data_IF_427325997881
#
_entry.id   IF_427325997881
#
_cell.length_a   1.000
_cell.length_b   1.000
_cell.length_c   1.000
_cell.angle_alpha   90.00
_cell.angle_beta   90.00
_cell.angle_gamma   90.00
#
_symmetry.space_group_name_H-M   'P 1'
#
loop_
_entity.id
_entity.type
_entity.pdbx_description
1 polymer ?
#
# COMPACT_ATOMS: atom_id res chain seq x y z
N UNK A 1 -31.89 -22.70 8.97
CA UNK A 1 -31.18 -21.70 8.00
C UNK A 1 -30.20 -20.94 9.38
N UNK A 2 -29.09 -20.91 8.77
CA UNK A 2 -27.79 -20.32 9.66
C UNK A 2 -28.65 -18.83 9.20
N UNK A 3 -28.57 -17.67 10.55
CA UNK A 3 -29.05 -16.26 10.45
C UNK A 3 -27.54 -15.60 9.70
N UNK A 4 -27.84 -14.38 9.90
CA UNK A 4 -26.52 -13.20 8.84
C UNK A 4 -26.12 -12.35 10.00
N UNK A 5 -24.97 -12.31 9.45
CA UNK A 5 -24.11 -11.28 10.37
C UNK A 5 -24.10 -10.03 9.45
N UNK A 6 -24.72 -9.15 10.01
CA UNK A 6 -24.81 -7.34 9.40
C UNK A 6 -23.57 -6.88 9.58
N UNK A 7 -22.77 -6.27 8.96
CA UNK A 7 -21.42 -4.93 9.48
C UNK A 7 -22.38 -3.84 9.25
N UNK A 8 -22.47 -3.25 10.52
CA UNK A 8 -23.65 -1.54 10.18
C UNK A 8 -22.49 -0.99 10.32
N UNK A 9 -21.89 -0.12 9.63
CA UNK A 9 -21.69 1.31 10.07
C UNK A 9 -21.93 2.13 10.78
N UNK A 10 -21.57 2.92 11.42
CA UNK A 10 -22.30 3.78 12.80
C UNK A 10 -22.11 5.11 12.15
N UNK A 11 -22.48 6.62 12.83
CA UNK A 11 -21.71 7.58 12.21
C UNK A 11 -20.72 7.69 13.11
N UNK A 12 -19.86 8.70 12.72
CA UNK A 12 -17.95 9.03 12.98
C UNK A 12 -18.53 10.59 13.85
N UNK A 13 -19.56 11.03 14.14
CA UNK A 13 -19.97 12.33 14.83
C UNK A 13 -20.96 12.98 14.53
N UNK A 14 -21.54 12.80 13.50
CA UNK A 14 -22.94 13.29 13.20
C UNK A 14 -24.01 12.15 12.73
N UNK A 15 -24.93 12.21 14.02
CA UNK A 15 -26.04 10.93 13.94
C UNK A 15 -27.00 11.52 12.38
N UNK A 16 -27.04 12.04 11.81
CA UNK A 16 -27.49 12.53 10.55
C UNK A 16 -26.92 11.49 9.58
N UNK A 17 -25.59 10.94 9.87
CA UNK A 17 -25.03 10.01 8.36
C UNK A 17 -25.26 8.80 8.77
N UNK A 18 -26.24 8.34 9.72
CA UNK A 18 -26.91 6.86 9.68
C UNK A 18 -27.90 6.62 8.25
N UNK A 19 -27.31 5.91 7.94
CA UNK A 19 -28.15 5.19 6.66
C UNK A 19 -29.89 5.09 6.71
N UNK A 20 -31.09 5.08 6.50
CA UNK A 20 -32.00 4.45 6.55
C UNK A 20 -31.92 2.95 6.67
N UNK A 21 -31.17 2.20 5.91
CA UNK A 21 -30.76 1.03 5.98
C UNK A 21 -30.62 0.52 6.92
N UNK A 22 -29.47 1.28 8.07
CA UNK A 22 -28.83 0.85 9.09
C UNK A 22 -29.63 1.02 10.14
N UNK A 23 -30.15 1.85 9.94
CA UNK A 23 -31.51 1.48 11.14
C UNK A 23 -32.32 0.94 11.06
N UNK A 24 -33.03 0.82 9.88
CA UNK A 24 -33.80 -0.34 9.91
C UNK A 24 -33.19 -2.26 9.87
N UNK A 25 -31.88 -1.93 9.98
CA UNK A 25 -31.10 -3.70 10.18
C UNK A 25 -30.77 -3.92 11.39
N UNK A 26 -30.49 -2.53 12.53
CA UNK A 26 -30.54 -2.56 13.85
C UNK A 26 -31.68 -3.13 14.44
N UNK A 27 -33.30 -2.36 13.56
CA UNK A 27 -34.09 -2.87 14.29
C UNK A 27 -34.41 -4.46 14.02
N UNK A 28 -34.36 -4.62 13.05
CA UNK A 28 -34.85 -6.09 12.58
C UNK A 28 -33.76 -7.20 13.13
N UNK A 29 -32.68 -7.17 13.46
CA UNK A 29 -31.67 -8.13 13.68
C UNK A 29 -32.13 -8.45 15.46
N UNK A 30 -31.93 -9.81 15.70
CA UNK A 30 -32.11 -10.21 16.81
C UNK A 30 -31.00 -9.78 17.87
N UNK A 31 -29.97 -9.57 17.59
CA UNK A 31 -29.29 -8.75 18.75
C UNK A 31 -28.31 -8.05 17.89
N UNK A 32 -27.26 -7.27 19.18
CA UNK A 32 -26.18 -6.54 18.79
C UNK A 32 -25.00 -6.80 18.76
N UNK A 33 -23.78 -6.80 18.60
CA UNK A 33 -22.31 -7.00 19.11
C UNK A 33 -21.87 -6.12 18.79
N UNK A 34 -21.78 -5.20 19.98
CA UNK A 34 -21.09 -3.95 20.01
C UNK A 34 -19.40 -3.73 20.68
N UNK A 35 -19.19 -3.30 20.33
CA UNK A 35 -17.86 -2.81 21.12
C UNK A 35 -17.53 -1.80 22.61
N UNK A 36 -18.30 -1.00 22.52
CA UNK A 36 -18.95 -0.54 23.72
C UNK A 36 -20.48 -0.03 23.81
N UNK A 37 -21.18 -1.04 24.45
CA UNK A 37 -22.30 -1.28 24.75
C UNK A 37 -22.96 0.60 24.67
N UNK A 38 -21.83 1.10 25.98
CA UNK A 38 -22.57 2.37 26.64
C UNK A 38 -22.55 3.19 25.35
N UNK A 39 -21.49 3.16 23.72
CA UNK A 39 -21.90 4.07 23.37
C UNK A 39 -22.81 3.72 22.42
N UNK A 40 -23.01 2.67 21.71
CA UNK A 40 -24.84 1.74 21.45
C UNK A 40 -25.40 2.11 22.07
N UNK A 41 -25.90 1.96 23.17
CA UNK A 41 -26.89 2.54 23.44
C UNK A 41 -27.53 3.80 23.37
N UNK A 42 -26.68 5.03 23.09
CA UNK A 42 -26.96 6.42 22.76
C UNK A 42 -27.49 6.34 20.93
N UNK A 43 -26.95 5.58 20.34
CA UNK A 43 -27.55 5.56 18.90
C UNK A 43 -28.68 4.53 19.33
N UNK A 44 -28.94 3.76 19.75
CA UNK A 44 -30.34 2.97 20.03
C UNK A 44 -31.38 3.83 20.43
N UNK A 45 -30.89 4.32 21.32
CA UNK A 45 -32.07 5.53 22.03
C UNK A 45 -32.45 6.55 21.32
N UNK A 46 -31.67 7.43 19.98
CA UNK A 46 -31.87 7.73 19.47
C UNK A 46 -32.64 7.81 17.79
N UNK A 47 -32.80 6.20 18.51
CA UNK A 47 -33.52 5.34 16.83
C UNK A 47 -34.44 5.22 17.82
N UNK A 48 -35.04 5.12 18.95
CA UNK A 48 -35.99 5.02 19.76
C UNK A 48 -36.12 2.95 19.89
N UNK A 49 -34.68 2.21 19.93
CA UNK A 49 -34.89 0.89 19.58
C UNK A 49 -34.02 0.47 21.02
N UNK A 50 -34.95 -0.50 21.43
CA UNK A 50 -33.87 -1.54 22.34
C UNK A 50 -34.16 -2.51 22.20
N UNK A 51 -32.32 -3.02 22.01
CA UNK A 51 -32.58 -4.65 21.46
C UNK A 51 -30.90 -5.02 22.58
N UNK A 52 -31.27 -6.57 22.78
CA UNK A 52 -29.93 -7.48 23.27
C UNK A 52 -28.92 -7.38 22.74
N UNK A 53 -27.96 -7.05 23.63
CA UNK A 53 -26.41 -6.36 22.88
C UNK A 53 -25.38 -7.87 23.90
N UNK A 54 -24.28 -7.44 23.11
CA UNK A 54 -23.09 -8.65 23.33
C UNK A 54 -21.93 -7.67 23.29
N UNK A 55 -20.87 -7.78 24.48
CA UNK A 55 -20.25 -7.14 24.08
C UNK A 55 -18.86 -7.39 23.54
N UNK A 56 -18.39 -6.97 21.94
CA UNK A 56 -17.63 -7.36 21.31
C UNK A 56 -16.14 -6.59 20.93
N UNK A 57 -15.14 -6.65 21.70
CA UNK A 57 -14.13 -5.91 21.34
C UNK A 57 -12.83 -6.61 21.47
N UNK A 58 -11.67 -6.25 20.94
CA UNK A 58 -10.43 -6.70 20.57
C UNK A 58 -9.87 -7.48 21.57
N UNK A 59 -10.34 -7.36 22.82
CA UNK A 59 -9.53 -8.38 23.86
C UNK A 59 -10.50 -9.48 24.27
N UNK A 60 -11.64 -9.75 23.66
CA UNK A 60 -12.38 -11.08 23.97
C UNK A 60 -12.93 -11.63 22.45
N UNK A 61 -12.69 -11.38 21.18
CA UNK A 61 -12.56 -11.36 20.12
C UNK A 61 -12.85 -13.38 20.10
N UNK A 62 -11.86 -13.91 20.81
CA UNK A 62 -11.71 -15.10 20.69
C UNK A 62 -13.42 -16.13 21.14
N UNK A 63 -13.50 -16.02 22.87
CA UNK A 63 -14.69 -16.80 23.52
C UNK A 63 -15.93 -15.55 22.81
N UNK A 64 -15.82 -14.72 22.65
CA UNK A 64 -17.28 -14.13 22.47
C UNK A 64 -17.51 -14.77 20.80
N UNK A 65 -16.29 -14.54 19.74
CA UNK A 65 -16.32 -14.57 18.62
C UNK A 65 -17.06 -16.37 18.24
N UNK A 66 -16.77 -17.32 19.57
CA UNK A 66 -17.11 -18.52 19.12
C UNK A 66 -18.82 -18.44 19.88
N UNK A 67 -19.12 -17.48 20.54
CA UNK A 67 -20.68 -17.58 21.05
C UNK A 67 -21.44 -16.85 20.19
N UNK A 68 -20.70 -15.91 19.37
CA UNK A 68 -21.51 -15.29 18.56
C UNK A 68 -21.91 -16.42 17.16
N UNK A 69 -20.89 -17.17 16.58
CA UNK A 69 -20.70 -17.91 15.97
C UNK A 69 -21.93 -19.07 16.26
N UNK A 70 -22.24 -19.89 17.30
CA UNK A 70 -23.22 -20.33 17.92
C UNK A 70 -24.21 -19.83 17.46
N UNK A 71 -24.36 -19.03 17.83
CA UNK A 71 -26.19 -17.99 18.02
C UNK A 71 -26.49 -17.83 16.47
N UNK A 72 -25.21 -17.48 15.89
CA UNK A 72 -25.96 -17.40 14.16
C UNK A 72 -25.81 -18.70 13.13
N UNK A 73 -25.58 -19.87 14.08
CA UNK A 73 -25.63 -21.13 13.15
C UNK A 73 -27.04 -21.63 13.73
N UNK A 74 -27.07 -21.01 15.11
CA UNK A 74 -28.57 -21.32 15.95
C UNK A 74 -29.81 -20.56 14.93
N UNK A 75 -29.75 -19.86 13.85
CA UNK A 75 -30.29 -19.01 13.12
C UNK A 75 -30.92 -17.84 13.63
N UNK A 76 -30.24 -17.10 14.30
CA UNK A 76 -30.42 -15.37 15.37
C UNK A 76 -29.22 -14.90 14.17
N UNK A 77 -29.81 -13.64 13.98
CA UNK A 77 -29.44 -12.46 13.02
C UNK A 77 -28.86 -11.55 13.87
N UNK A 78 -27.02 -10.85 13.56
CA UNK A 78 -26.74 -10.07 14.48
C UNK A 78 -26.44 -9.08 13.52
N UNK A 79 -26.43 -7.56 14.24
CA UNK A 79 -25.58 -6.68 13.69
C UNK A 79 -24.42 -6.26 14.43
N UNK A 80 -23.02 -6.09 13.90
CA UNK A 80 -21.85 -5.99 14.48
C UNK A 80 -21.87 -4.60 14.02
N UNK A 81 -21.74 -3.47 15.27
CA UNK A 81 -21.28 -2.38 15.24
C UNK A 81 -20.37 -1.83 16.11
N UNK A 82 -19.40 -0.76 16.15
CA UNK A 82 -18.18 -0.44 16.54
C UNK A 82 -18.56 1.64 16.93
N UNK A 83 -18.06 1.89 17.81
CA UNK A 83 -17.86 3.15 18.46
C UNK A 83 -18.59 4.09 17.11
N UNK A 84 -17.79 3.99 16.53
CA UNK A 84 -17.71 5.02 15.04
C UNK A 84 -17.08 4.59 14.19
N UNK A 85 -18.26 4.83 12.51
CA UNK A 85 -17.70 3.90 11.41
C UNK A 85 -17.98 2.65 11.13
N UNK A 86 -17.09 2.14 10.18
CA UNK A 86 -17.10 0.86 9.34
C UNK A 86 -16.85 -0.29 10.39
N UNK A 87 -17.12 -1.19 10.83
CA UNK A 87 -16.81 -2.65 11.37
C UNK A 87 -15.95 -3.11 10.61
N UNK A 88 -14.97 -4.21 11.79
CA UNK A 88 -13.73 -4.59 11.07
C UNK A 88 -12.46 -4.15 9.82
N UNK A 89 -12.48 -2.68 10.11
CA UNK A 89 -11.47 -2.07 9.36
C UNK A 89 -10.59 -0.77 10.55
N UNK A 90 -9.85 -1.07 10.71
CA UNK A 90 -9.43 -0.95 12.38
C UNK A 90 -9.82 -1.06 13.56
N UNK A 91 -11.13 -1.94 13.62
CA UNK A 91 -11.76 -2.07 14.30
C UNK A 91 -12.07 -3.56 14.81
N UNK A 92 -13.08 -4.03 15.70
CA UNK A 92 -12.90 -5.42 16.30
C UNK A 92 -13.70 -6.02 14.91
N UNK A 93 -13.85 -7.59 14.37
CA UNK A 93 -14.61 -8.20 13.43
C UNK A 93 -13.98 -8.69 12.51
N UNK A 94 -12.67 -8.45 12.30
CA UNK A 94 -12.09 -9.25 10.89
C UNK A 94 -11.64 -10.71 11.09
N UNK A 95 -12.12 -11.20 12.35
CA UNK A 95 -11.81 -12.48 12.82
C UNK A 95 -13.16 -12.75 12.93
N UNK A 96 -14.49 -12.76 13.46
CA UNK A 96 -15.26 -13.34 13.25
C UNK A 96 -15.93 -12.87 11.82
N UNK A 97 -15.87 -12.16 11.02
CA UNK A 97 -16.41 -11.91 9.36
C UNK A 97 -15.27 -13.27 8.76
N UNK A 98 -14.53 -13.46 8.90
CA UNK A 98 -13.23 -14.90 8.68
C UNK A 98 -14.24 -16.01 9.38
N UNK A 99 -14.38 -16.10 10.82
CA UNK A 99 -15.08 -17.50 11.09
C UNK A 99 -16.11 -17.59 10.23
N UNK A 100 -17.49 -16.73 10.03
CA UNK A 100 -18.42 -16.62 9.53
C UNK A 100 -18.02 -17.59 7.94
N UNK A 101 -17.39 -16.92 7.29
CA UNK A 101 -17.15 -17.26 5.95
C UNK A 101 -16.57 -18.66 6.03
N UNK A 102 -15.93 -19.55 7.02
CA UNK A 102 -15.30 -20.70 6.54
C UNK A 102 -16.75 -21.51 7.31
N UNK A 103 -17.68 -20.92 7.91
CA UNK A 103 -18.62 -21.59 8.38
C UNK A 103 -19.86 -21.34 7.19
N UNK A 104 -19.88 -20.64 6.14
CA UNK A 104 -21.13 -20.26 5.50
C UNK A 104 -22.14 -19.60 5.68
N UNK A 105 -21.86 -18.95 6.55
CA UNK A 105 -22.65 -17.82 7.61
C UNK A 105 -22.70 -16.29 6.54
N UNK A 106 -24.09 -16.32 6.21
CA UNK A 106 -24.02 -15.15 5.14
C UNK A 106 -23.67 -13.97 6.07
N UNK A 107 -22.52 -12.87 5.44
CA UNK A 107 -22.12 -11.91 6.01
C UNK A 107 -22.78 -10.46 4.93
N UNK A 108 -23.32 -9.92 5.58
CA UNK A 108 -23.99 -8.93 4.75
C UNK A 108 -23.79 -7.32 5.06
N UNK A 109 -22.78 -6.26 4.31
CA UNK A 109 -22.47 -5.17 4.43
C UNK A 109 -23.24 -4.11 4.38
N UNK A 110 -23.65 -3.09 5.04
CA UNK A 110 -24.19 -1.84 5.07
C UNK A 110 -23.72 -0.74 5.06
N UNK A 111 -23.68 -0.28 4.09
CA UNK A 111 -22.80 1.01 3.88
C UNK A 111 -22.88 2.12 4.63
N UNK A 112 -21.81 3.31 5.20
CA UNK A 112 -22.37 4.38 5.88
C UNK A 112 -21.27 5.21 5.95
N UNK A 113 -21.08 5.77 7.32
CA UNK A 113 -19.90 6.65 7.32
C UNK A 113 -18.53 5.88 7.51
N UNK A 114 -17.45 6.07 6.70
CA UNK A 114 -15.86 6.19 7.06
C UNK A 114 -15.04 7.30 7.05
N UNK A 115 -14.38 7.34 8.05
CA UNK A 115 -13.74 8.22 7.98
C UNK A 115 -12.41 8.65 7.28
N UNK A 116 -11.74 7.62 6.82
CA UNK A 116 -10.45 7.60 6.16
C UNK A 116 -10.96 7.75 4.58
N UNK A 117 -11.82 7.00 3.70
CA UNK A 117 -12.39 7.00 2.74
C UNK A 117 -13.15 8.75 2.37
N UNK A 118 -13.65 9.44 3.43
CA UNK A 118 -13.97 11.19 3.50
C UNK A 118 -13.29 11.54 3.34
N UNK A 119 -11.90 11.39 4.40
CA UNK A 119 -11.11 12.09 4.48
C UNK A 119 -9.58 12.21 2.79
N UNK A 120 -9.93 10.84 2.24
CA UNK A 120 -9.51 10.55 1.01
C UNK A 120 -10.52 11.43 0.05
N UNK A 121 -11.06 11.66 -0.27
CA UNK A 121 -12.24 11.94 -1.17
C UNK A 121 -12.14 13.66 -0.93
N UNK A 122 -11.80 14.52 0.03
CA UNK A 122 -11.86 16.15 0.27
C UNK A 122 -10.28 16.01 0.60
N UNK A 123 -9.58 15.37 0.23
CA UNK A 123 -7.91 15.55 0.35
C UNK A 123 -7.74 16.28 -0.78
N UNK A 124 -7.83 16.24 -1.74
CA UNK A 124 -7.49 16.60 -3.05
C UNK A 124 -5.61 16.39 -3.33
N UNK A 125 -5.64 14.88 -3.06
CA UNK A 125 -4.43 14.14 -3.26
C UNK A 125 -4.87 12.90 -4.23
N UNK A 126 -4.41 12.50 -4.99
CA UNK A 126 -4.34 11.33 -6.19
C UNK A 126 -5.38 10.53 -4.76
N UNK A 127 -6.83 10.02 -5.60
CA UNK A 127 -7.45 8.62 -5.10
C UNK A 127 -7.44 7.72 -5.59
N UNK A 128 -7.21 7.72 -6.76
CA UNK A 128 -7.14 5.88 -7.57
C UNK A 128 -6.44 5.13 -7.04
N UNK A 129 -5.13 4.91 -7.01
CA UNK A 129 -4.57 4.07 -5.45
C UNK A 129 -4.48 4.64 -4.42
N UNK A 130 -4.65 3.89 -3.44
CA UNK A 130 -4.07 4.21 -2.20
C UNK A 130 -3.89 3.45 -1.03
N UNK A 131 -3.15 3.46 0.03
CA UNK A 131 -3.09 2.72 0.86
C UNK A 131 -3.59 3.06 2.28
N UNK A 132 -4.29 1.95 3.49
CA UNK A 132 -4.65 2.20 4.39
C UNK A 132 -3.78 2.09 5.85
N UNK A 133 -2.82 2.54 6.01
CA UNK A 133 -1.95 2.23 7.27
C UNK A 133 -2.26 2.15 8.81
N UNK A 134 -3.67 2.74 8.82
CA UNK A 134 -4.80 2.78 10.11
C UNK A 134 -3.13 3.56 11.48
N UNK A 135 -3.21 3.06 12.76
CA UNK A 135 -2.90 3.83 13.62
C UNK A 135 -1.13 3.25 13.31
N UNK A 136 -0.32 4.11 13.58
CA UNK A 136 0.99 4.26 13.68
C UNK A 136 1.08 3.25 15.32
N UNK A 137 1.97 2.33 15.17
CA UNK A 137 2.60 1.81 16.18
C UNK A 137 3.17 2.73 17.43
N UNK A 138 2.90 2.37 18.54
CA UNK A 138 3.31 3.07 19.93
C UNK A 138 4.82 2.98 20.41
N UNK A 139 5.30 1.81 19.49
CA UNK A 139 6.70 1.26 19.82
C UNK A 139 7.70 1.96 18.92
N UNK A 140 8.50 3.06 19.68
CA UNK A 140 9.14 3.59 18.35
C UNK A 140 10.01 2.92 17.21
N UNK A 141 10.74 1.81 17.99
CA UNK A 141 11.08 1.01 16.25
C UNK A 141 10.39 0.33 15.76
N UNK A 142 8.90 -0.02 15.94
CA UNK A 142 8.01 -0.95 15.10
C UNK A 142 7.21 0.52 14.08
N UNK A 143 7.55 1.58 14.67
CA UNK A 143 7.04 3.14 14.04
C UNK A 143 8.01 3.23 13.12
N UNK A 144 9.52 3.72 13.48
CA UNK A 144 10.26 3.33 12.33
C UNK A 144 10.49 3.09 11.21
N UNK A 145 9.95 1.41 11.68
CA UNK A 145 10.39 0.49 10.76
C UNK A 145 9.12 0.80 9.67
N UNK A 146 7.77 0.58 9.90
CA UNK A 146 7.01 0.57 9.03
C UNK A 146 6.88 2.41 8.16
N UNK A 147 7.37 3.56 9.06
CA UNK A 147 7.62 4.51 8.18
C UNK A 147 8.52 4.63 6.94
N UNK A 148 10.00 3.50 7.44
CA UNK A 148 10.74 3.18 6.97
C UNK A 148 10.58 2.17 5.12
N UNK A 149 9.80 1.53 5.43
CA UNK A 149 8.95 0.54 4.69
C UNK A 149 7.85 1.35 3.55
N UNK A 150 7.42 2.39 3.98
CA UNK A 150 6.33 3.44 2.98
C UNK A 150 6.96 4.55 2.45
N UNK A 151 8.64 4.55 2.45
CA UNK A 151 9.30 5.78 2.03
C UNK A 151 9.43 5.92 0.46
N UNK A 152 9.85 4.25 -0.24
CA UNK A 152 9.17 4.50 -1.64
C UNK A 152 7.90 4.37 -1.86
N UNK A 153 6.62 4.28 -1.30
CA UNK A 153 4.90 3.99 -1.58
C UNK A 153 4.76 5.51 -2.37
N UNK A 154 4.29 5.14 -3.77
CA UNK A 154 3.86 6.11 -4.93
C UNK A 154 2.62 6.35 -4.09
N UNK A 155 1.76 5.73 -3.76
CA UNK A 155 0.28 5.55 -3.71
C UNK A 155 -0.14 6.81 -2.75
N UNK A 156 -1.07 7.06 -2.52
CA UNK A 156 -1.75 7.96 -1.49
C UNK A 156 -1.72 7.11 -0.11
N UNK A 157 -1.26 7.33 0.94
CA UNK A 157 -1.33 7.20 2.31
C UNK A 157 -2.18 7.44 3.26
N UNK A 158 -3.23 6.79 3.96
CA UNK A 158 -3.95 7.28 4.96
C UNK A 158 -3.46 6.81 6.60
N UNK A 159 -3.36 7.16 7.58
CA UNK A 159 -3.45 7.10 8.56
C UNK A 159 -4.55 7.79 9.69
N UNK A 160 -4.53 7.01 10.50
CA UNK A 160 -5.41 7.58 11.40
C UNK A 160 -4.38 8.10 13.07
N UNK A 161 -4.71 9.35 13.40
CA UNK A 161 -4.55 10.25 14.65
C UNK A 161 -4.93 10.17 15.64
N UNK A 162 -5.04 10.33 17.04
CA UNK A 162 -4.95 10.97 18.20
C UNK A 162 -4.21 12.19 18.20
N UNK A 163 -5.20 13.54 18.44
CA UNK A 163 -4.38 14.75 18.83
C UNK A 163 -3.68 14.48 19.87
N UNK A 164 -3.33 13.74 21.10
CA UNK A 164 -2.29 14.17 21.83
C UNK A 164 -0.39 12.92 20.98
N UNK A 165 -0.95 12.42 20.02
CA UNK A 165 0.58 11.98 19.43
C UNK A 165 0.77 12.73 18.24
N UNK A 166 -0.26 13.40 17.46
CA UNK A 166 -0.04 14.11 16.01
C UNK A 166 1.25 15.17 15.94
N UNK A 167 1.28 15.86 16.98
CA UNK A 167 2.64 16.11 16.62
C UNK A 167 3.91 15.76 16.11
N UNK A 168 4.21 14.14 17.32
CA UNK A 168 5.48 13.48 17.39
C UNK A 168 4.76 12.72 15.73
N UNK A 169 4.09 12.71 15.19
CA UNK A 169 3.92 11.77 13.94
C UNK A 169 3.89 12.87 13.18
N UNK A 170 3.72 14.01 12.76
CA UNK A 170 3.74 14.62 11.62
C UNK A 170 5.61 14.74 11.52
N UNK A 171 6.16 14.91 12.74
CA UNK A 171 7.87 15.37 12.85
C UNK A 171 8.54 13.59 12.23
N UNK A 172 7.77 12.40 12.43
CA UNK A 172 8.37 11.40 12.23
C UNK A 172 7.84 11.15 10.51
N UNK A 173 6.59 11.72 10.01
CA UNK A 173 6.07 11.91 8.64
C UNK A 173 7.48 12.52 8.28
N UNK A 174 7.60 13.65 8.53
CA UNK A 174 8.70 14.73 8.02
C UNK A 174 9.82 14.25 7.93
N UNK A 175 10.57 13.59 8.94
CA UNK A 175 11.65 12.59 8.45
C UNK A 175 11.94 11.94 7.57
N UNK A 176 10.74 10.80 7.84
CA UNK A 176 10.70 9.88 6.69
C UNK A 176 10.83 10.20 5.45
N UNK A 177 9.42 11.16 4.89
CA UNK A 177 9.27 11.69 3.55
C UNK A 177 9.57 12.53 2.92
N UNK A 178 10.11 13.71 4.02
CA UNK A 178 10.82 14.85 3.65
C UNK A 178 9.80 16.27 3.56
N UNK A 179 10.06 17.55 4.61
CA UNK A 179 9.52 18.50 4.58
C UNK A 179 8.30 19.40 3.52
N UNK A 180 8.68 18.65 2.08
CA UNK A 180 7.89 19.13 1.27
C UNK A 180 6.96 18.83 0.68
N UNK A 181 6.70 17.01 1.56
CA UNK A 181 5.64 16.06 0.84
C UNK A 181 4.58 16.58 1.33
N UNK A 182 3.47 16.77 0.25
CA UNK A 182 2.19 17.38 0.07
C UNK A 182 1.06 16.26 2.03
N UNK A 183 0.36 17.16 1.96
CA UNK A 183 -0.85 16.29 3.23
C UNK A 183 -1.40 17.40 3.64
N UNK A 184 -2.91 16.18 3.42
CA UNK A 184 -4.36 16.65 4.34
C UNK A 184 -4.31 16.23 5.29
N UNK A 185 -4.39 17.01 6.43
CA UNK A 185 -5.46 17.01 7.62
C UNK A 185 -6.68 16.94 7.68
N UNK A 186 -7.46 15.66 8.04
CA UNK A 186 -8.93 16.15 8.36
C UNK A 186 -9.11 15.69 9.89
N UNK A 187 -9.60 17.09 10.37
CA UNK A 187 -9.84 17.05 11.44
C UNK A 187 -11.08 17.20 11.55
N UNK A 188 -12.10 16.24 13.00
CA UNK A 188 -13.42 16.29 13.21
C UNK A 188 -14.38 16.19 12.24
N UNK A 189 -14.23 15.14 11.03
CA UNK A 189 -15.02 14.63 10.40
C UNK A 189 -16.69 14.80 10.63
N UNK A 190 -17.57 15.61 10.24
CA UNK A 190 -18.80 15.41 10.14
C UNK A 190 -19.21 16.05 11.27
N UNK A 191 -18.09 16.53 12.23
CA UNK A 191 -18.51 17.50 13.85
C UNK A 191 -18.26 19.10 13.37
N UNK A 192 -19.08 19.59 14.20
CA UNK A 192 -19.27 20.96 14.55
C UNK A 192 -17.83 21.92 13.85
N UNK A 193 -16.78 21.51 14.14
CA UNK A 193 -15.66 21.75 14.32
C UNK A 193 -14.48 21.16 12.91
N UNK A 194 -15.55 20.28 11.99
CA UNK A 194 -14.49 20.00 11.07
C UNK A 194 -13.73 20.72 10.11
N UNK A 195 -12.34 20.53 9.69
CA UNK A 195 -11.12 21.23 9.37
C UNK A 195 -10.82 20.28 8.44
N UNK A 196 -10.64 20.84 6.89
CA UNK A 196 -9.33 20.43 6.05
C UNK A 196 -8.51 21.06 5.87
N UNK A 197 -7.25 20.87 6.49
CA UNK A 197 -6.20 21.83 6.16
C UNK A 197 -5.02 21.60 5.36
N UNK A 198 -4.86 21.53 3.82
CA UNK A 198 -4.24 20.96 2.85
C UNK A 198 -2.64 21.36 2.77
N UNK A 199 -1.34 21.01 3.10
CA UNK A 199 -0.21 21.65 3.24
C UNK A 199 0.73 20.88 2.78
N UNK A 200 2.09 21.25 3.41
CA UNK A 200 3.24 20.02 3.36
C UNK A 200 3.14 20.05 5.18
N UNK A 201 4.02 18.79 5.11
CA UNK A 201 4.59 18.10 6.62
C UNK A 201 5.24 18.84 7.30
N UNK A 202 6.08 20.05 6.49
CA UNK A 202 7.03 20.97 7.37
C UNK A 202 6.11 21.84 7.82
N UNK A 203 5.59 22.39 7.29
CA UNK A 203 4.62 23.31 7.27
C UNK A 203 3.41 22.94 8.60
N UNK A 204 3.17 21.57 8.44
CA UNK A 204 2.15 20.59 9.66
C UNK A 204 2.78 20.93 10.76
N UNK A 205 3.94 20.44 10.65
CA UNK A 205 4.79 20.83 12.02
C UNK A 205 4.90 21.49 12.56
N UNK A 206 5.24 22.74 11.56
CA UNK A 206 5.20 24.55 12.60
C UNK A 206 3.77 25.08 12.73
N UNK A 207 3.05 24.50 12.24
CA UNK A 207 1.78 25.07 12.48
C UNK A 207 1.33 24.36 13.69
N UNK A 208 1.25 23.04 14.01
CA UNK A 208 0.63 22.32 15.37
C UNK A 208 1.99 22.63 16.75
N UNK A 209 2.98 22.90 16.47
CA UNK A 209 3.43 23.21 17.27
C UNK A 209 3.08 24.76 18.13
N UNK A 210 2.72 25.23 17.08
CA UNK A 210 2.19 26.94 18.06
C UNK A 210 0.76 26.60 18.66
N UNK A 211 0.28 25.39 17.57
CA UNK A 211 -1.46 25.27 17.90
C UNK A 211 -1.67 23.83 18.33
N UNK A 212 -1.96 23.32 19.87
CA UNK A 212 -1.77 22.39 20.24
C UNK A 212 -3.39 21.97 19.91
N UNK A 213 -3.35 20.78 18.92
CA UNK A 213 -4.19 19.74 18.59
C UNK A 213 -4.85 19.18 19.56
N UNK A 214 -6.36 19.51 18.85
CA UNK A 214 -7.41 18.98 19.23
C UNK A 214 -8.45 17.98 18.69
N UNK A 215 -9.56 17.45 19.22
CA UNK A 215 -10.39 15.67 18.47
C UNK A 215 -9.42 15.28 17.47
N UNK A 216 -10.11 14.40 16.97
CA UNK A 216 -9.77 13.20 16.08
C UNK A 216 -8.92 13.47 14.53
N UNK A 217 -7.86 12.47 14.03
CA UNK A 217 -7.41 13.21 12.35
C UNK A 217 -7.28 12.10 11.92
N UNK A 218 -7.34 12.10 10.48
CA UNK A 218 -7.15 11.20 9.56
C UNK A 218 -5.98 12.16 8.72
N UNK A 219 -4.85 11.37 8.78
CA UNK A 219 -3.99 12.48 7.56
C UNK A 219 -3.54 11.76 6.83
N UNK A 220 -3.83 12.08 5.02
CA UNK A 220 -3.51 12.08 4.31
C UNK A 220 -2.38 12.31 2.91
N UNK A 221 -1.45 11.39 3.20
CA UNK A 221 -0.17 11.81 2.63
C UNK A 221 0.28 11.45 1.22
N UNK A 222 0.43 12.31 0.50
CA UNK A 222 0.74 12.20 -1.00
C UNK A 222 2.18 10.83 -1.22
N UNK A 223 1.99 10.28 -1.76
CA UNK A 223 3.19 9.07 -2.56
C UNK A 223 3.91 9.67 -2.45
N UNK A 224 5.15 8.91 -2.51
CA UNK A 224 6.59 9.22 -3.18
C UNK A 224 6.21 9.89 -4.63
N UNK A 225 7.42 10.88 -5.20
CA UNK A 225 7.20 11.22 -6.57
C UNK A 225 7.33 9.78 -7.88
N UNK A 226 6.79 9.31 -8.44
CA UNK A 226 7.42 8.32 -9.18
C UNK A 226 8.80 8.59 -9.41
N UNK A 227 10.32 7.65 -9.21
CA UNK A 227 11.15 7.23 -9.42
C UNK A 227 11.20 8.14 -10.77
N UNK A 228 11.71 9.38 -11.05
CA UNK A 228 11.80 9.34 -12.60
C UNK A 228 12.70 8.50 -12.93
N UNK A 229 12.24 7.32 -14.15
CA UNK A 229 13.63 6.63 -14.28
C UNK A 229 14.37 7.51 -15.10
N UNK A 230 15.64 7.89 -15.02
CA UNK A 230 16.23 8.47 -15.43
C UNK A 230 16.62 8.17 -16.78
N UNK A 231 16.14 8.90 -17.66
CA UNK A 231 15.80 8.63 -19.24
C UNK A 231 17.41 7.96 -19.56
N UNK A 232 17.62 6.74 -19.81
CA UNK A 232 18.58 6.22 -20.42
C UNK A 232 20.18 6.64 -21.10
N UNK A 233 21.17 6.69 -20.27
CA UNK A 233 21.95 7.70 -20.90
C UNK A 233 22.68 7.03 -21.97
N UNK A 234 23.63 8.16 -23.02
CA UNK A 234 24.31 7.31 -23.85
C UNK A 234 25.09 6.84 -23.61
N UNK A 235 25.99 6.85 -22.14
CA UNK A 235 26.42 5.69 -21.33
C UNK A 235 25.70 4.32 -20.95
N UNK A 236 24.67 4.44 -20.70
CA UNK A 236 23.76 3.04 -20.25
C UNK A 236 23.61 2.34 -21.94
N UNK A 237 23.58 2.87 -22.82
CA UNK A 237 23.68 2.55 -24.47
C UNK A 237 24.68 2.21 -24.44
N UNK A 238 25.61 2.65 -24.14
CA UNK A 238 26.88 1.98 -24.45
C UNK A 238 27.47 0.86 -23.58
N UNK A 239 26.67 0.87 -22.60
CA UNK A 239 26.96 -0.24 -21.46
C UNK A 239 26.49 -1.52 -21.83
N UNK A 240 25.26 -1.21 -22.84
CA UNK A 240 24.28 -2.37 -23.26
C UNK A 240 24.93 -2.80 -25.00
N UNK A 241 25.27 -2.27 -25.46
CA UNK A 241 26.32 -2.60 -26.60
C UNK A 241 27.39 -3.20 -26.20
N UNK A 242 28.17 -3.11 -25.16
CA UNK A 242 29.54 -3.52 -24.68
C UNK A 242 29.01 -5.39 -24.27
N UNK A 243 28.06 -5.19 -23.67
CA UNK A 243 27.08 -6.84 -22.94
C UNK A 243 26.69 -7.35 -24.00
N UNK A 244 25.91 -6.75 -25.06
CA UNK A 244 25.19 -7.79 -26.50
C UNK A 244 26.99 -7.96 -27.17
N UNK A 245 27.97 -7.76 -27.11
CA UNK A 245 28.85 -7.93 -27.94
C UNK A 245 29.82 -8.85 -27.41
N UNK A 246 29.82 -8.99 -26.40
CA UNK A 246 30.33 -9.74 -25.31
C UNK A 246 29.39 -11.21 -25.88
N UNK A 247 28.01 -11.49 -25.81
CA UNK A 247 27.09 -12.24 -25.84
C UNK A 247 27.37 -12.94 -28.08
N UNK A 248 28.40 -12.01 -28.39
CA UNK A 248 28.59 -12.90 -29.61
C UNK A 248 27.77 -11.28 -30.76
N UNK A 249 27.11 -10.57 -30.98
CA UNK A 249 26.03 -9.90 -31.75
C UNK A 249 27.05 -9.50 -32.23
N UNK A 250 26.57 -8.77 -33.51
CA UNK A 250 27.36 -8.07 -34.58
C UNK A 250 27.13 -6.62 -33.67
N UNK A 251 28.60 -5.57 -33.99
CA UNK A 251 28.26 -4.33 -33.68
C UNK A 251 26.99 -3.99 -34.09
N UNK A 252 26.75 -3.79 -34.98
CA UNK A 252 25.51 -3.58 -36.24
C UNK A 252 24.01 -3.55 -35.32
N UNK A 253 24.04 -4.81 -34.88
CA UNK A 253 22.63 -5.42 -34.35
C UNK A 253 22.78 -5.12 -32.36
N UNK A 254 23.50 -5.28 -31.91
CA UNK A 254 23.94 -4.59 -30.94
C UNK A 254 23.95 -3.29 -30.62
N UNK A 255 23.91 -2.26 -31.70
CA UNK A 255 23.84 -0.48 -31.53
C UNK A 255 22.36 -0.40 -31.92
N UNK A 256 21.80 -1.46 -32.86
CA UNK A 256 20.56 -1.52 -32.95
C UNK A 256 19.59 -1.51 -31.94
N UNK A 257 19.94 -2.55 -30.85
CA UNK A 257 18.90 -3.11 -30.10
C UNK A 257 19.15 -2.19 -28.73
N UNK A 258 19.94 -2.03 -28.01
CA UNK A 258 20.68 -0.67 -27.30
C UNK A 258 20.42 0.24 -27.55
N UNK A 259 20.02 0.98 -28.78
CA UNK A 259 19.05 1.96 -29.24
C UNK A 259 18.02 1.88 -29.03
N UNK A 260 16.99 0.73 -28.97
CA UNK A 260 15.68 0.83 -29.08
C UNK A 260 14.88 0.62 -27.83
N UNK A 261 16.35 -0.45 -26.96
CA UNK A 261 16.01 -0.30 -25.09
C UNK A 261 16.41 0.77 -24.60
N UNK A 262 17.43 1.50 -25.16
CA UNK A 262 17.51 3.13 -23.82
C UNK A 262 16.62 4.24 -24.83
N UNK A 263 16.36 4.03 -25.65
CA UNK A 263 15.40 5.07 -26.50
C UNK A 263 16.11 6.19 -26.98
N UNK A 264 17.15 5.43 -27.15
CA UNK A 264 18.28 6.77 -28.23
C UNK A 264 19.00 6.63 -29.70
N UNK A 265 19.54 8.13 -30.01
CA UNK A 265 19.69 7.93 -31.46
C UNK A 265 21.14 7.18 -32.12
N UNK A 266 20.07 6.03 -32.62
CA UNK A 266 20.88 5.21 -33.19
C UNK A 266 22.49 5.16 -34.13
N UNK A 267 22.38 6.90 -34.08
CA UNK A 267 23.45 7.43 -35.50
C UNK A 267 23.95 7.48 -33.97
N UNK A 268 23.83 8.62 -32.89
CA UNK A 268 24.49 8.82 -31.85
C UNK A 268 25.51 7.69 -31.01
N UNK A 269 24.45 6.31 -31.10
CA UNK A 269 24.80 5.77 -30.06
C UNK A 269 26.05 4.86 -31.28
N UNK A 270 26.10 4.71 -32.18
CA UNK A 270 26.94 4.15 -33.23
C UNK A 270 28.19 4.59 -33.35
N UNK A 271 28.18 6.05 -33.74
CA UNK A 271 29.25 7.32 -33.95
C UNK A 271 30.13 6.63 -32.72
N UNK A 272 29.26 7.26 -31.58
CA UNK A 272 30.16 6.84 -30.31
C UNK A 272 30.98 5.89 -29.78
N UNK A 273 30.56 4.30 -30.47
CA UNK A 273 31.24 3.11 -30.62
C UNK A 273 32.06 3.16 -31.26
N UNK A 274 31.87 3.56 -32.52
CA UNK A 274 33.49 3.22 -33.32
C UNK A 274 34.70 4.79 -33.11
N UNK A 275 34.07 5.90 -32.05
CA UNK A 275 34.44 6.24 -31.81
C UNK A 275 36.06 5.89 -30.22
N UNK A 276 35.27 5.11 -29.75
CA UNK A 276 35.83 4.28 -28.61
C UNK A 276 36.56 3.44 -29.18
N UNK A 277 36.00 2.80 -30.37
CA UNK A 277 37.25 1.26 -30.75
C UNK A 277 38.48 1.92 -32.06
N UNK A 278 38.56 3.21 -32.05
CA UNK A 278 39.55 4.06 -32.55
C UNK A 278 39.98 4.83 -31.63
N UNK A 279 39.87 5.27 -30.38
CA UNK A 279 40.70 5.50 -28.87
C UNK A 279 41.39 3.97 -28.54
N UNK A 280 40.75 2.87 -28.66
CA UNK A 280 41.15 1.54 -27.90
C UNK A 280 42.08 1.49 -28.78
N UNK A 281 42.65 1.06 -30.03
CA UNK A 281 43.60 1.22 -31.56
C UNK A 281 44.44 1.81 -31.67
N UNK A 282 44.22 3.51 -31.20
CA UNK A 282 45.54 4.21 -31.39
C UNK A 282 46.14 4.51 -29.66
N UNK A 283 45.89 3.94 -29.03
CA UNK A 283 46.40 3.37 -27.55
C UNK A 283 47.20 1.89 -27.91
N UNK A 284 47.59 1.48 -28.37
CA UNK A 284 48.10 0.13 -28.86
C UNK A 284 49.22 0.49 -29.72
N UNK A 285 49.76 1.87 -30.04
CA UNK A 285 50.53 1.71 -30.75
C UNK A 285 51.63 2.48 -30.59
N UNK A 286 52.72 1.89 -30.06
CA UNK A 286 53.93 1.52 -30.21
C UNK A 286 54.88 0.86 -28.78
N UNK A 287 55.53 -0.29 -29.36
CA UNK A 287 56.39 -0.69 -27.99
C UNK A 287 57.48 0.11 -28.36
N UNK A 288 58.22 1.08 -27.53
CA UNK A 288 59.46 2.09 -27.67
C UNK A 288 60.74 1.04 -27.86
N UNK A 289 61.23 1.26 -28.59
CA UNK A 289 62.57 0.33 -28.67
C UNK A 289 63.47 0.80 -27.99
N UNK A 290 63.71 0.21 -26.79
CA UNK A 290 64.80 -0.02 -25.64
C UNK A 290 66.10 0.24 -26.39
N UNK A 291 66.79 1.50 -26.55
CA UNK A 291 68.16 1.09 -26.82
C UNK A 291 68.84 0.09 -26.33
N UNK A 292 69.51 -0.64 -26.97
CA UNK A 292 70.95 -1.67 -26.73
C UNK A 292 71.55 -0.88 -25.93
N UNK A 293 71.70 -1.28 -24.54
CA UNK A 293 73.09 -0.63 -23.76
C UNK A 293 73.65 -1.94 -22.91
N UNK A 294 74.87 -2.63 -23.28
CA UNK A 294 75.28 -3.59 -22.54
C UNK A 294 75.36 -3.14 -21.18
N UNK A 295 75.17 -3.83 -20.31
CA UNK A 295 75.83 -3.98 -18.97
C UNK A 295 75.79 -5.36 -18.28
N UNK A 296 76.45 -6.54 -18.68
CA UNK A 296 76.88 -7.35 -17.51
C UNK A 296 76.83 -7.41 -16.44
N UNK A 297 75.79 -8.27 -15.74
CA UNK A 297 76.20 -8.06 -14.37
C UNK A 297 75.41 -10.08 -13.64
N UNK A 298 76.99 -10.49 -13.06
CA UNK A 298 76.95 -11.79 -12.95
C UNK A 298 76.28 -12.28 -11.33
N UNK A 299 75.41 -13.00 -11.44
CA UNK A 299 75.13 -14.06 -10.28
C UNK A 299 75.77 -14.48 -9.40
N UNK A 300 75.76 -14.12 -8.08
CA UNK A 300 75.90 -15.32 -7.31
C UNK A 300 75.07 -16.06 -6.86
N UNK A 301 75.57 -17.78 -6.57
CA UNK A 301 75.24 -18.92 -6.65
C UNK A 301 74.42 -18.98 -5.28
N UNK A 302 73.30 -19.50 -5.03
CA UNK A 302 72.95 -20.45 -4.27
C UNK A 302 73.10 -20.40 -2.38
N UNK A 303 72.87 -21.61 -1.76
CA UNK A 303 71.76 -22.74 -1.77
C UNK A 303 70.91 -22.47 -0.75
N UNK A 304 69.97 -23.60 -0.39
CA UNK A 304 69.27 -24.35 0.87
C UNK A 304 68.52 -24.63 0.33
N UNK A 305 67.81 -25.57 0.45
CA UNK A 305 67.36 -27.40 1.13
C UNK A 305 65.91 -27.48 1.77
N UNK A 306 65.16 -28.03 1.20
CA UNK A 306 64.50 -29.42 1.23
C UNK A 306 63.94 -29.22 3.43
N UNK A 307 62.67 -29.64 3.17
CA UNK A 307 62.09 -29.72 4.38
C UNK A 307 60.49 -30.07 4.05
N UNK A 308 60.28 -31.07 3.96
CA UNK A 308 59.84 -32.58 3.93
C UNK A 308 58.68 -32.42 4.96
N UNK A 309 57.55 -32.38 4.83
CA UNK A 309 56.35 -32.98 5.99
C UNK A 309 54.97 -33.06 5.05
N UNK A 310 55.03 -34.76 5.06
CA UNK A 310 53.59 -35.19 4.44
C UNK A 310 52.61 -35.11 5.73
N UNK A 311 51.55 -34.79 5.66
CA UNK A 311 50.72 -35.24 6.36
C UNK A 311 49.15 -35.89 6.02
N UNK A 312 48.87 -37.04 5.34
CA UNK A 312 47.49 -37.42 5.31
C UNK A 312 46.34 -36.62 5.39
N UNK A 313 45.10 -36.73 5.22
CA UNK A 313 43.44 -36.86 5.54
C UNK A 313 42.70 -36.59 4.89
N UNK A 314 41.73 -37.02 4.56
CA UNK A 314 40.67 -37.27 4.18
C UNK A 314 39.66 -36.21 3.46
N UNK A 315 39.37 -36.45 2.14
CA UNK A 315 38.25 -35.93 1.30
C UNK A 315 36.82 -36.57 1.79
N UNK A 316 35.88 -35.60 1.57
CA UNK A 316 34.68 -35.58 1.79
C UNK A 316 33.80 -35.36 0.91
N UNK A 317 33.08 -36.05 0.48
CA UNK A 317 32.28 -35.75 -1.04
C UNK A 317 30.93 -35.49 -0.92
N UNK A 318 30.12 -34.69 -1.38
CA UNK A 318 28.86 -34.20 -1.12
C UNK A 318 27.51 -35.30 -1.99
N UNK A 319 26.69 -35.51 -1.38
CA UNK A 319 25.41 -36.54 -1.89
C UNK A 319 24.77 -35.12 -2.12
N UNK A 320 24.03 -35.33 -3.28
CA UNK A 320 23.03 -35.49 -4.25
C UNK A 320 21.55 -35.09 -3.43
N UNK A 321 21.26 -33.89 -4.38
CA UNK A 321 19.28 -34.14 -4.33
C UNK A 321 18.70 -32.76 -5.31
N UNK A 322 17.97 -34.05 -6.17
CA UNK A 322 17.31 -33.18 -7.42
C UNK A 322 16.07 -32.88 -7.01
N UNK A 323 15.71 -31.49 -7.19
CA UNK A 323 14.06 -31.30 -7.26
C UNK A 323 13.71 -30.53 -8.15
N UNK A 324 14.02 -30.42 -9.56
CA UNK A 324 13.15 -29.51 -10.79
C UNK A 324 11.59 -30.01 -10.85
N UNK A 325 11.37 -28.81 -10.25
CA UNK A 325 9.38 -28.59 -10.40
C UNK A 325 9.86 -27.38 -11.42
N UNK A 326 9.19 -27.30 -12.60
CA UNK A 326 9.06 -26.19 -13.83
C UNK A 326 7.59 -25.45 -13.25
N UNK A 327 7.55 -24.64 -13.26
CA UNK A 327 6.18 -23.75 -13.30
C UNK A 327 6.03 -23.28 -14.65
N UNK A 328 5.29 -23.84 -15.31
CA UNK A 328 4.69 -23.58 -17.05
C UNK A 328 3.64 -22.38 -16.58
N UNK A 329 3.92 -20.90 -17.77
CA UNK A 329 3.03 -19.68 -17.72
C UNK A 329 1.87 -20.20 -18.18
N UNK A 330 1.04 -19.67 -17.76
CA UNK A 330 -0.62 -19.53 -18.17
C UNK A 330 -0.78 -17.97 -18.36
N UNK A 331 -0.75 -17.31 -19.27
CA UNK A 331 -1.37 -16.07 -19.73
C UNK A 331 -2.79 -16.66 -19.44
N UNK A 332 -3.25 -14.89 -18.56
CA UNK A 332 -5.03 -15.04 -18.59
C UNK A 332 -4.78 -13.81 -19.30
N UNK A 333 -5.64 -13.58 -20.35
CA UNK A 333 -6.28 -12.40 -20.72
C UNK A 333 -7.62 -12.69 -20.06
N UNK A 334 -7.78 -11.29 -18.93
CA UNK A 334 -9.34 -10.75 -18.71
C UNK A 334 -9.60 -9.78 -19.36
N UNK A 335 -10.16 -10.08 -20.74
CA UNK A 335 -11.07 -8.27 -20.97
C UNK A 335 -12.46 -8.94 -21.08
N UNK A 336 -13.35 -9.14 -20.02
CA UNK A 336 -14.60 -9.18 -20.18
C UNK A 336 -15.43 -8.43 -19.01
N UNK A 337 -15.00 -7.76 -17.94
CA UNK A 337 -15.55 -6.96 -17.01
C UNK A 337 -16.16 -5.19 -16.82
N UNK A 338 -16.21 -5.06 -17.94
CA UNK A 338 -16.28 -3.44 -18.21
C UNK A 338 -17.96 -3.23 -18.86
N UNK A 339 -18.78 -4.70 -19.62
CA UNK A 339 -20.05 -4.28 -20.07
C UNK A 339 -21.25 -4.67 -18.82
N UNK A 340 -20.77 -5.05 -17.56
CA UNK A 340 -21.87 -5.43 -16.57
C UNK A 340 -21.98 -4.08 -15.66
N UNK A 341 -21.52 -3.05 -15.66
CA UNK A 341 -21.57 -1.96 -14.25
C UNK A 341 -22.30 -0.94 -15.24
N UNK A 342 -23.18 -0.94 -16.60
CA UNK A 342 -23.78 -0.02 -17.48
C UNK A 342 -24.91 -0.46 -17.16
N UNK A 343 -25.60 -1.45 -17.04
CA UNK A 343 -26.98 -1.82 -17.03
C UNK A 343 -27.92 -1.77 -15.84
N UNK A 344 -27.34 -1.65 -14.55
CA UNK A 344 -28.21 -1.46 -13.45
C UNK A 344 -28.40 0.13 -12.99
N UNK A 345 -28.19 1.58 -13.53
CA UNK A 345 -28.56 2.49 -13.46
C UNK A 345 -29.73 3.15 -14.77
N UNK A 346 -30.26 2.40 -15.15
CA UNK A 346 -31.65 2.38 -15.77
C UNK A 346 -32.47 2.45 -15.64
N UNK A 347 -33.47 2.30 -14.67
CA UNK A 347 -34.60 2.46 -14.73
C UNK A 347 -35.54 3.82 -13.39
N UNK A 348 -34.66 4.57 -12.92
CA UNK A 348 -34.93 5.23 -11.95
C UNK A 348 -35.09 6.82 -12.59
N UNK A 349 -34.93 6.60 -13.75
CA UNK A 349 -34.84 8.80 -14.61
C UNK A 349 -36.59 8.82 -15.33
N UNK A 350 -37.77 7.53 -15.06
CA UNK A 350 -39.13 7.71 -15.65
C UNK A 350 -40.33 8.04 -14.28
N UNK A 351 -39.73 7.43 -12.97
CA UNK A 351 -40.99 8.02 -12.45
C UNK A 351 -40.83 9.73 -11.30
N UNK A 352 -39.68 9.64 -11.45
CA UNK A 352 -39.83 11.30 -11.05
C UNK A 352 -40.32 12.10 -11.67
N UNK A 353 -40.35 12.15 -12.95
CA UNK A 353 -40.90 13.47 -13.95
C UNK A 353 -42.01 13.51 -14.07
N UNK A 354 -42.84 12.11 -13.55
CA UNK A 354 -44.40 11.84 -12.99
C UNK A 354 -45.12 12.51 -12.18
N UNK A 355 -44.79 12.56 -10.45
CA UNK A 355 -44.98 13.00 -9.46
C UNK A 355 -44.35 14.38 -9.51
N UNK A 356 -44.01 15.17 -10.39
CA UNK A 356 -43.20 16.63 -9.99
C UNK A 356 -44.15 17.29 -11.44
N UNK A 357 -44.77 16.84 -12.29
CA UNK A 357 -45.97 16.96 -13.18
C UNK A 357 -47.31 17.45 -12.72
N UNK A 358 -47.99 16.10 -11.66
CA UNK A 358 -49.04 16.05 -11.14
C UNK A 358 -49.22 17.28 -10.02
N UNK A 359 -48.15 17.83 -9.23
CA UNK A 359 -48.13 18.54 -8.22
C UNK A 359 -48.26 20.16 -8.55
N UNK A 360 -48.11 20.57 -9.75
CA UNK A 360 -48.22 21.77 -10.61
C UNK A 360 -49.40 21.47 -11.19
N UNK A 361 -50.38 21.08 -11.11
CA UNK A 361 -51.61 21.09 -12.26
C UNK A 361 -52.90 21.62 -10.69
N UNK A 362 -52.15 21.42 -9.39
CA UNK A 362 -53.52 21.60 -8.45
C UNK A 362 -53.11 22.51 -7.33
N UNK A 363 -52.87 23.76 -8.18
CA UNK A 363 -52.35 24.87 -6.74
C UNK A 363 -52.53 26.01 -7.68
#
# INVERSE_FOLDING_TARGET
>A
MAGTLYLVATPIGNLGDLSLRAAETLEQVDFIAAEDTRVTVKLLNHLGLKKPMVSYYRHNTGTRGEELIARLLGGESCALVTDAGTPAISDPGEELVAQCAAQEIPVVPIPGPCAFVNALAVSGLPTGRFTFEGFLAMNKKNRRAHLESLRGETRTMLFHEAPHKLQATLRDLAEAFGPDRRIALCRELTKLHEEVRRTTLGQAVSYYEAHPPKGEFVLVVEGAPPVAEQAPTLEDGLALVDKLQLEGWSTRDAVKEAAAACRLSRKVLYDRVLARKKESESGRQRPQRLPEAAAVWKLPHSPWVWGGGRNKGKAVSPMWGHGLVGWKERGYFCNSSLRQCAQIFLPLKTEISFALSQKMQAG
#
